data_IF_986237163061
#
_entry.id   IF_986237163061
#
_cell.length_a   1.000
_cell.length_b   1.000
_cell.length_c   1.000
_cell.angle_alpha   90.00
_cell.angle_beta   90.00
_cell.angle_gamma   90.00
#
_symmetry.space_group_name_H-M   'P 1'
#
loop_
_entity.id
_entity.type
_entity.pdbx_description
1 polymer ?
#
# COMPACT_ATOMS: atom_id res chain seq x y z
N UNK A 1 -5.09 1.48 -6.38
CA UNK A 1 -6.66 1.70 -5.62
C UNK A 1 -7.04 0.01 -5.18
N UNK A 2 -8.04 -0.48 -4.58
CA UNK A 2 -8.78 -1.35 -4.04
C UNK A 2 -10.19 -0.79 -3.71
N UNK A 3 -11.09 -2.06 -4.03
CA UNK A 3 -12.53 -1.36 -3.95
C UNK A 3 -13.35 -2.81 -3.04
N UNK A 4 -14.14 -2.35 -2.45
CA UNK A 4 -14.89 -3.81 -2.10
C UNK A 4 -16.09 -3.30 -1.24
N UNK A 5 -17.19 -4.23 -1.62
CA UNK A 5 -18.90 -4.04 -1.26
C UNK A 5 -19.09 -5.04 -0.69
N UNK A 6 -19.43 -5.58 0.73
CA UNK A 6 -19.93 -6.49 1.01
C UNK A 6 -21.58 -6.48 1.05
N UNK A 7 -22.53 -6.98 0.11
CA UNK A 7 -23.75 -6.55 0.27
C UNK A 7 -24.67 -7.27 1.61
N UNK A 8 -24.14 -8.34 1.92
CA UNK A 8 -24.78 -8.78 3.25
C UNK A 8 -24.34 -8.16 4.68
N UNK A 9 -23.55 -7.66 4.94
CA UNK A 9 -23.08 -6.37 5.96
C UNK A 9 -23.36 -5.31 5.73
N UNK A 10 -23.93 -4.75 4.54
CA UNK A 10 -23.61 -3.67 3.81
C UNK A 10 -22.15 -2.57 4.11
N UNK A 11 -21.12 -3.31 4.50
CA UNK A 11 -19.52 -2.70 4.63
C UNK A 11 -19.44 -2.54 2.75
N UNK A 12 -18.80 -1.36 2.95
CA UNK A 12 -18.05 -0.95 1.98
C UNK A 12 -16.69 -0.53 1.88
N UNK A 13 -15.45 -0.60 0.96
CA UNK A 13 -14.42 -0.21 1.16
C UNK A 13 -13.15 0.17 -0.06
N UNK A 14 -12.76 1.41 0.19
CA UNK A 14 -12.16 2.20 -0.98
C UNK A 14 -11.29 2.82 -0.78
N UNK A 15 -10.34 2.39 -1.11
CA UNK A 15 -8.77 3.21 -0.49
C UNK A 15 -7.49 3.19 -1.89
N UNK A 16 -6.06 2.99 -1.26
CA UNK A 16 -4.66 2.89 -1.77
C UNK A 16 -5.06 3.61 -3.41
N UNK A 17 -5.65 4.89 -3.39
CA UNK A 17 -5.38 5.43 -4.33
C UNK A 17 -3.48 6.74 -3.78
N UNK A 18 -2.57 5.72 -4.49
CA UNK A 18 -0.97 6.48 -3.82
C UNK A 18 -1.06 6.99 -5.00
N UNK A 19 -0.67 8.41 -4.83
CA UNK A 19 -0.44 9.23 -6.19
C UNK A 19 -1.17 9.89 -7.37
N UNK A 20 -2.40 9.32 -7.04
CA UNK A 20 -3.59 9.46 -8.51
C UNK A 20 -5.04 10.14 -7.68
N UNK A 21 -5.29 10.29 -6.52
CA UNK A 21 -6.30 10.67 -5.52
C UNK A 21 -7.37 11.10 -6.01
N UNK A 22 -7.22 12.27 -6.88
CA UNK A 22 -8.96 12.80 -7.22
C UNK A 22 -9.70 12.27 -8.29
N UNK A 23 -9.35 11.80 -9.31
CA UNK A 23 -9.62 11.24 -10.25
C UNK A 23 -10.42 9.57 -9.87
N UNK A 24 -9.46 9.14 -9.15
CA UNK A 24 -9.56 7.78 -8.48
C UNK A 24 -10.47 7.74 -7.46
N UNK A 25 -10.61 8.69 -6.56
CA UNK A 25 -11.37 8.61 -5.49
C UNK A 25 -13.07 9.02 -6.30
N UNK A 26 -13.25 10.00 -7.03
CA UNK A 26 -14.22 10.25 -7.71
C UNK A 26 -14.99 8.71 -8.69
N UNK A 27 -14.09 8.02 -8.92
CA UNK A 27 -14.41 6.75 -10.05
C UNK A 27 -14.92 6.09 -8.75
N UNK A 28 -14.23 6.07 -7.80
CA UNK A 28 -14.40 4.98 -6.95
C UNK A 28 -16.12 5.37 -5.94
N UNK A 29 -16.03 6.39 -5.91
CA UNK A 29 -17.63 6.61 -4.95
C UNK A 29 -18.53 6.57 -6.20
N UNK A 30 -18.44 7.01 -7.80
CA UNK A 30 -19.06 6.67 -8.23
C UNK A 30 -20.07 4.98 -8.42
N UNK A 31 -19.01 4.69 -8.46
CA UNK A 31 -18.76 2.57 -8.65
C UNK A 31 -19.37 1.83 -7.65
N UNK A 32 -19.09 2.73 -6.36
CA UNK A 32 -19.98 2.53 -5.07
C UNK A 32 -21.60 2.38 -4.56
N UNK A 33 -21.89 3.99 -5.04
CA UNK A 33 -23.14 4.17 -5.56
C UNK A 33 -24.05 3.51 -6.45
N UNK A 34 -23.41 3.08 -7.48
CA UNK A 34 -24.01 2.18 -8.64
C UNK A 34 -24.36 0.81 -7.53
N UNK A 35 -22.98 0.26 -7.14
CA UNK A 35 -23.41 -1.16 -6.06
C UNK A 35 -24.12 -0.72 -5.32
N UNK A 36 -24.34 0.05 -4.10
CA UNK A 36 -25.21 -0.03 -3.12
C UNK A 36 -26.84 0.38 -3.60
N UNK A 37 -27.16 1.32 -4.53
CA UNK A 37 -28.30 1.53 -5.42
C UNK A 37 -28.64 0.28 -6.52
N UNK A 38 -28.27 -0.70 -6.65
CA UNK A 38 -28.22 -2.35 -7.41
C UNK A 38 -27.82 -2.01 -8.99
N UNK A 39 -27.42 -0.34 -9.23
CA UNK A 39 -27.66 0.09 -10.52
C UNK A 39 -26.56 -0.87 -11.57
N UNK A 40 -27.01 -1.67 -12.74
CA UNK A 40 -26.24 -1.96 -13.52
C UNK A 40 -25.48 -1.16 -14.31
N UNK A 41 -24.56 -0.53 -14.01
CA UNK A 41 -23.68 0.07 -15.09
C UNK A 41 -22.21 -0.31 -15.24
N UNK A 42 -21.35 0.53 -16.77
CA UNK A 42 -20.26 -0.24 -17.10
C UNK A 42 -19.40 0.28 -15.68
N UNK A 43 -19.32 1.20 -14.63
CA UNK A 43 -18.53 0.99 -13.57
C UNK A 43 -18.82 0.21 -12.90
N UNK A 44 -19.30 -1.16 -12.40
CA UNK A 44 -19.79 -2.27 -12.34
C UNK A 44 -19.06 -3.54 -12.61
N UNK A 45 -18.51 -3.30 -13.70
CA UNK A 45 -18.24 -4.60 -14.40
C UNK A 45 -16.58 -4.21 -14.67
N UNK A 46 -15.96 -3.15 -14.25
CA UNK A 46 -14.59 -2.80 -14.09
C UNK A 46 -13.97 -3.99 -13.35
N UNK A 47 -12.21 -3.91 -13.85
CA UNK A 47 -11.68 -5.19 -13.36
C UNK A 47 -11.28 -4.97 -11.45
N UNK A 48 -11.56 -3.69 -11.31
CA UNK A 48 -10.97 -3.24 -10.44
C UNK A 48 -11.69 -3.35 -9.03
N UNK A 49 -13.05 -3.62 -8.86
CA UNK A 49 -13.90 -3.82 -7.96
C UNK A 49 -13.73 -5.55 -7.17
N UNK A 50 -12.93 -6.21 -7.70
CA UNK A 50 -12.79 -7.47 -6.95
C UNK A 50 -11.43 -8.05 -7.02
N UNK A 51 -10.14 -6.75 -6.83
CA UNK A 51 -8.70 -7.21 -6.27
C UNK A 51 -8.62 -7.18 -4.88
N UNK A 52 -8.76 -8.74 -4.65
CA UNK A 52 -8.43 -8.88 -2.90
C UNK A 52 -6.29 -8.67 -3.14
N UNK A 53 -6.26 -7.87 -2.79
CA UNK A 53 -4.81 -7.61 -2.02
C UNK A 53 -4.43 -9.15 -1.81
N UNK A 54 -3.48 -9.71 -2.07
CA UNK A 54 -2.60 -11.22 -1.65
C UNK A 54 -3.12 -11.06 0.13
N UNK A 55 -3.10 -12.24 0.67
CA UNK A 55 -2.69 -12.05 2.02
C UNK A 55 -1.71 -12.27 2.23
N UNK A 56 -0.37 -11.03 2.15
CA UNK A 56 0.49 -10.61 2.36
C UNK A 56 1.05 -11.57 3.91
N UNK A 57 2.25 -12.01 3.56
CA UNK A 57 2.78 -13.77 4.37
C UNK A 57 1.92 -13.73 5.88
N UNK A 58 2.00 -14.70 6.27
CA UNK A 58 1.55 -15.26 7.53
C UNK A 58 2.16 -15.06 8.58
N UNK A 59 1.35 -14.61 10.01
CA UNK A 59 1.83 -14.62 10.98
C UNK A 59 2.72 -15.76 11.41
N UNK A 60 4.22 -15.53 11.43
CA UNK A 60 4.30 -14.41 12.81
C UNK A 60 5.77 -13.60 11.72
N UNK A 61 5.85 -14.25 10.38
CA UNK A 61 7.01 -13.65 9.18
C UNK A 61 6.58 -12.23 9.16
N UNK A 62 5.72 -11.74 8.96
CA UNK A 62 5.41 -10.60 8.78
C UNK A 62 5.68 -9.27 10.20
N UNK A 63 5.28 -9.98 11.19
CA UNK A 63 5.39 -8.91 12.31
C UNK A 63 7.29 -8.76 12.58
N UNK A 64 7.92 -10.01 12.22
CA UNK A 64 9.32 -10.02 12.03
C UNK A 64 10.04 -8.85 11.05
N UNK A 65 9.18 -8.92 9.99
CA UNK A 65 9.78 -8.02 9.15
C UNK A 65 9.53 -6.75 8.99
N UNK A 66 8.55 -6.29 9.73
CA UNK A 66 8.46 -4.95 10.00
C UNK A 66 9.08 -4.63 10.96
N UNK A 67 9.39 -5.08 12.24
CA UNK A 67 10.15 -4.77 13.17
C UNK A 67 11.90 -5.07 13.26
N UNK A 68 12.18 -5.86 12.15
CA UNK A 68 13.71 -6.29 11.98
C UNK A 68 13.84 -4.96 10.95
N UNK A 69 12.91 -4.56 9.91
CA UNK A 69 12.98 -3.38 8.96
C UNK A 69 13.35 -1.93 10.21
N UNK A 70 11.85 -1.57 11.05
CA UNK A 70 12.56 -0.48 11.77
C UNK A 70 13.48 -0.69 12.64
N UNK A 71 14.28 -1.79 12.73
CA UNK A 71 15.57 -1.88 14.04
C UNK A 71 16.22 -1.60 13.34
N UNK A 72 16.65 -1.94 11.89
CA UNK A 72 17.55 -1.49 11.21
C UNK A 72 18.04 -0.12 10.89
N UNK A 73 16.70 0.19 10.23
CA UNK A 73 17.01 2.00 10.52
C UNK A 73 16.90 2.77 11.47
N UNK A 74 16.82 1.87 12.95
CA UNK A 74 16.44 2.98 13.65
C UNK A 74 18.24 2.57 14.71
N UNK A 75 18.96 1.45 14.03
CA UNK A 75 20.22 1.25 14.05
C UNK A 75 21.20 2.37 13.42
N UNK A 76 20.69 2.37 11.76
CA UNK A 76 21.27 3.04 10.93
C UNK A 76 21.81 4.59 11.40
N UNK A 77 20.28 5.36 11.75
CA UNK A 77 20.00 6.49 12.16
C UNK A 77 21.47 6.91 13.62
N UNK A 78 21.02 5.87 14.59
CA UNK A 78 21.90 5.92 15.40
C UNK A 78 23.34 6.41 15.17
N UNK A 79 23.78 5.25 14.33
CA UNK A 79 25.19 5.19 14.18
C UNK A 79 25.61 6.52 13.01
N UNK A 80 24.73 7.04 12.45
CA UNK A 80 25.07 8.10 11.49
C UNK A 80 24.90 8.99 12.75
N UNK A 81 24.87 9.20 13.74
CA UNK A 81 24.02 10.15 14.46
C UNK A 81 25.24 10.48 15.16
N UNK A 82 26.56 9.30 15.60
CA UNK A 82 27.08 8.90 16.67
C UNK A 82 28.68 9.65 15.97
N UNK A 83 28.47 9.14 15.08
CA UNK A 83 29.66 9.17 13.47
C UNK A 83 29.86 10.49 12.89
N UNK A 84 28.66 11.66 12.55
CA UNK A 84 28.49 12.79 12.10
C UNK A 84 29.42 12.72 10.78
N UNK A 85 28.99 11.33 9.91
CA UNK A 85 29.89 11.03 8.52
C UNK A 85 28.61 9.84 7.97
N UNK A 86 28.16 10.60 6.72
CA UNK A 86 27.35 9.73 5.88
C UNK A 86 28.21 8.03 5.60
N UNK A 87 26.79 6.97 5.99
CA UNK A 87 27.57 5.74 5.72
C UNK A 87 28.15 5.49 4.62
N UNK A 88 29.03 4.54 5.49
CA UNK A 88 29.38 3.88 4.31
C UNK A 88 29.35 2.42 3.74
N UNK A 89 27.70 2.10 4.02
CA UNK A 89 26.85 1.52 3.41
C UNK A 89 26.25 2.10 2.13
N UNK A 90 25.74 3.38 2.32
CA UNK A 90 25.39 4.20 1.25
C UNK A 90 26.27 4.21 0.11
N UNK A 91 27.50 4.67 -0.02
CA UNK A 91 28.75 4.61 -0.90
C UNK A 91 29.32 3.60 -1.25
N UNK A 92 29.07 2.58 -0.54
CA UNK A 92 29.11 0.81 -1.52
C UNK A 92 27.38 0.61 -2.25
N UNK A 93 26.32 0.84 -1.66
CA UNK A 93 25.33 0.77 -2.89
C UNK A 93 25.12 1.61 -3.93
N UNK A 94 25.79 2.81 -3.51
CA UNK A 94 26.27 4.03 -4.90
C UNK A 94 26.77 3.01 -5.56
N UNK A 95 27.97 2.85 -5.25
CA UNK A 95 29.04 1.89 -5.77
C UNK A 95 28.42 0.45 -7.19
N UNK A 96 27.66 -0.31 -5.87
CA UNK A 96 26.43 -1.04 -6.81
C UNK A 96 25.84 -1.05 -7.66
N UNK A 97 25.11 0.25 -7.61
CA UNK A 97 24.38 0.74 -8.69
C UNK A 97 25.01 1.51 -9.69
N UNK A 98 26.21 1.37 -10.65
CA UNK A 98 27.12 1.95 -11.40
C UNK A 98 27.28 3.66 -11.73
N UNK A 99 27.79 3.49 -10.69
CA UNK A 99 28.25 5.45 -11.07
C UNK A 99 29.87 5.10 -10.12
#
# INVERSE_FOLDING_TARGET
>A
PSLSYDRASGLAHAGGYVGDGVATANLAGRTLADLITGQKSDLVTLPWLSRQSPRWEPEPLRWVGINAGTALFAVADRTEARTGRPSRAAATFWKALGH
#
